data_IF_037951004826
#
_entry.id   IF_037951004826
#
_cell.length_a   1.000
_cell.length_b   1.000
_cell.length_c   1.000
_cell.angle_alpha   90.00
_cell.angle_beta   90.00
_cell.angle_gamma   90.00
#
_symmetry.space_group_name_H-M   'P 1'
#
loop_
_entity.id
_entity.type
_entity.pdbx_description
1 polymer ?
#
# COMPACT_ATOMS: atom_id res chain seq x y z
N UNK A 1 0.53 -35.06 4.61
CA UNK A 1 1.19 -34.37 4.48
C UNK A 1 0.65 -32.55 4.09
N UNK A 2 0.46 -32.20 5.21
CA UNK A 2 -0.87 -30.78 4.71
C UNK A 2 0.62 -29.78 5.27
N UNK A 3 0.59 -29.31 4.65
CA UNK A 3 1.50 -27.75 4.21
C UNK A 3 0.60 -26.70 5.16
N UNK A 4 0.21 -26.59 6.14
CA UNK A 4 0.33 -24.95 6.50
C UNK A 4 1.30 -24.27 6.64
N UNK A 5 1.58 -23.50 5.42
CA UNK A 5 2.65 -22.43 5.32
C UNK A 5 1.81 -21.17 7.07
N UNK A 6 2.68 -21.10 7.52
CA UNK A 6 2.16 -20.11 8.56
C UNK A 6 2.80 -19.33 8.17
N UNK A 7 2.61 -17.97 7.48
CA UNK A 7 2.37 -16.82 7.28
C UNK A 7 2.12 -16.14 8.64
N UNK A 8 3.64 -16.08 9.22
CA UNK A 8 3.67 -15.09 10.48
C UNK A 8 4.27 -13.66 9.80
N UNK A 9 3.15 -12.97 8.80
CA UNK A 9 3.39 -11.93 8.93
C UNK A 9 2.06 -11.26 8.67
N UNK A 10 2.29 -10.88 10.32
CA UNK A 10 0.83 -9.65 10.56
C UNK A 10 1.17 -8.27 9.75
N UNK A 11 0.82 -8.16 8.85
CA UNK A 11 1.22 -7.56 7.48
C UNK A 11 0.30 -6.68 6.96
N UNK A 12 0.13 -5.81 6.90
CA UNK A 12 -1.49 -4.87 5.93
C UNK A 12 -1.13 -4.21 4.94
N UNK A 13 -1.43 -4.85 3.99
CA UNK A 13 -1.24 -4.11 2.92
C UNK A 13 -2.24 -3.34 2.46
N UNK A 14 -2.15 -1.91 1.59
CA UNK A 14 -2.57 -0.75 1.67
C UNK A 14 -2.61 -0.18 -0.22
N UNK A 15 -3.73 -0.51 -1.00
CA UNK A 15 -3.42 0.30 -2.23
C UNK A 15 -4.23 1.74 -2.29
N UNK A 16 -3.75 2.93 -2.62
CA UNK A 16 -4.31 4.03 -2.84
C UNK A 16 -3.25 4.66 -3.92
N UNK A 17 -4.08 5.86 -4.19
CA UNK A 17 -3.48 6.72 -5.42
C UNK A 17 -3.00 8.33 -5.08
N UNK A 18 -2.05 8.91 -5.28
CA UNK A 18 -1.18 9.73 -4.84
C UNK A 18 -2.29 11.14 -4.94
N UNK A 19 -3.92 10.82 -5.39
CA UNK A 19 -4.52 12.13 -5.30
C UNK A 19 -4.87 12.42 -4.15
N UNK A 20 -4.84 11.62 -2.76
CA UNK A 20 -5.55 11.90 -1.66
C UNK A 20 -3.91 11.78 -0.57
N UNK A 21 -3.68 12.85 -0.63
CA UNK A 21 -1.98 13.78 -0.34
C UNK A 21 -2.62 13.85 1.43
N UNK A 22 -3.86 13.59 1.84
CA UNK A 22 -4.42 13.71 2.77
C UNK A 22 -4.55 13.01 3.86
N UNK A 23 -4.73 11.72 2.83
CA UNK A 23 -5.01 10.11 3.55
C UNK A 23 -3.59 9.57 3.97
N UNK A 24 -2.42 10.00 3.13
CA UNK A 24 -1.09 9.46 3.02
C UNK A 24 -0.51 9.93 4.31
N UNK A 25 -0.81 11.37 5.12
CA UNK A 25 -0.37 11.63 6.53
C UNK A 25 -0.84 11.17 7.79
N UNK A 26 -2.29 10.33 7.33
CA UNK A 26 -2.54 9.06 8.53
C UNK A 26 -1.74 7.98 7.93
N UNK A 27 -1.63 7.72 7.15
CA UNK A 27 -0.60 6.15 6.86
C UNK A 27 0.16 6.20 7.87
N UNK A 28 0.99 7.84 6.93
CA UNK A 28 2.38 7.50 7.47
C UNK A 28 2.18 7.71 9.11
N UNK A 29 1.08 8.25 9.86
CA UNK A 29 1.07 8.05 11.16
C UNK A 29 1.29 6.99 11.95
N UNK A 30 0.30 5.87 11.05
CA UNK A 30 -0.29 4.80 11.59
C UNK A 30 1.32 3.58 11.51
N UNK A 31 1.77 4.20 10.73
CA UNK A 31 3.63 3.18 10.24
C UNK A 31 2.90 2.49 9.51
N UNK A 32 2.31 3.15 8.49
CA UNK A 32 2.51 2.30 7.09
C UNK A 32 3.83 2.96 6.17
N UNK A 33 4.34 2.48 5.41
CA UNK A 33 5.41 2.24 4.80
C UNK A 33 5.09 2.83 3.60
N UNK A 34 5.67 3.06 2.63
CA UNK A 34 5.38 2.87 0.87
C UNK A 34 6.54 2.13 0.40
N UNK A 35 5.41 0.30 -0.09
CA UNK A 35 6.18 -0.26 -0.33
C UNK A 35 6.52 -0.12 -1.73
N UNK A 36 5.54 0.12 -2.91
CA UNK A 36 5.68 -0.14 -4.22
C UNK A 36 4.62 1.39 -5.20
N UNK A 37 4.96 2.21 -5.58
CA UNK A 37 4.67 2.75 -6.19
C UNK A 37 4.96 2.98 -7.70
N UNK A 38 3.18 3.05 -8.67
CA UNK A 38 3.28 2.87 -10.29
C UNK A 38 2.59 3.84 -10.76
N UNK A 39 2.89 4.70 -12.18
CA UNK A 39 2.29 5.89 -12.40
C UNK A 39 1.12 5.20 -13.53
N UNK A 40 -0.05 5.19 -13.36
CA UNK A 40 -0.75 4.52 -14.54
C UNK A 40 -1.21 6.21 -15.29
N UNK A 41 -1.58 6.02 -16.26
CA UNK A 41 -2.01 6.98 -17.67
C UNK A 41 -3.08 6.41 -18.25
N UNK A 42 -3.33 5.26 -17.83
CA UNK A 42 -4.85 4.49 -18.65
C UNK A 42 -6.31 5.05 -18.60
N UNK A 43 -6.21 6.13 -18.00
CA UNK A 43 -7.86 6.79 -17.94
C UNK A 43 -7.58 8.50 -18.24
N UNK A 44 -6.79 8.75 -18.96
CA UNK A 44 -6.82 10.54 -19.39
C UNK A 44 -6.14 11.01 -17.90
N UNK A 45 -6.31 10.60 -17.12
CA UNK A 45 -5.54 11.45 -15.51
C UNK A 45 -3.74 10.52 -15.38
N UNK A 46 -3.16 11.60 -15.26
CA UNK A 46 -2.49 10.56 -14.37
C UNK A 46 -2.29 10.16 -13.14
N UNK A 47 -2.82 8.93 -12.81
CA UNK A 47 -2.53 8.50 -11.63
C UNK A 47 -1.51 7.41 -11.19
N UNK A 48 -0.81 8.30 -10.31
CA UNK A 48 0.07 7.27 -9.35
C UNK A 48 -0.25 6.55 -8.30
N UNK A 49 -0.73 5.12 -8.48
CA UNK A 49 -1.19 4.32 -8.06
C UNK A 49 0.37 3.94 -6.48
N UNK A 50 -0.17 4.10 -5.45
CA UNK A 50 1.23 4.14 -4.13
C UNK A 50 0.45 2.58 -3.64
N UNK A 51 1.26 1.63 -3.13
CA UNK A 51 0.80 0.44 -2.19
C UNK A 51 1.28 0.79 -1.08
N UNK A 52 0.60 1.00 -0.09
CA UNK A 52 1.51 1.04 1.89
C UNK A 52 1.85 -0.54 2.08
N UNK A 53 2.65 -0.13 2.82
CA UNK A 53 2.78 -1.80 3.88
C UNK A 53 2.61 -1.31 5.16
N UNK A 54 2.29 -1.71 6.05
CA UNK A 54 2.50 -2.15 7.78
C UNK A 54 2.62 -3.02 8.08
N UNK A 55 3.83 -3.03 8.90
CA UNK A 55 4.32 -4.44 10.15
C UNK A 55 3.72 -4.12 11.23
N UNK A 56 2.81 -5.23 11.68
CA UNK A 56 2.08 -5.35 13.11
C UNK A 56 2.98 -6.26 13.85
#
# INVERSE_FOLDING_TARGET
MIFVNKFSETKIYLWTFSGLTAARHLYEKLGFVLDDEYTDNSWGNTVVHQKFTLEL
#
